data_IF_676354586282
#
_entry.id   IF_676354586282
#
_cell.length_a   1.000
_cell.length_b   1.000
_cell.length_c   1.000
_cell.angle_alpha   90.00
_cell.angle_beta   90.00
_cell.angle_gamma   90.00
#
_symmetry.space_group_name_H-M   'P 1'
#
loop_
_entity.id
_entity.type
_entity.pdbx_description
1 polymer ?
#
# COMPACT_ATOMS: atom_id res chain seq x y z
N UNK A 1 6.46 -12.38 24.41
CA UNK A 1 6.29 -13.78 24.45
C UNK A 1 4.92 -13.31 24.71
N UNK A 2 3.38 -13.93 23.63
CA UNK A 2 2.27 -13.62 24.01
C UNK A 2 1.93 -14.78 24.41
N UNK A 3 0.89 -14.64 25.13
CA UNK A 3 -0.02 -15.56 25.52
C UNK A 3 -1.71 -15.39 24.89
N UNK A 4 -2.41 -15.95 24.11
CA UNK A 4 -3.68 -15.64 23.52
C UNK A 4 -4.85 -16.87 23.97
N UNK A 5 -5.58 -16.00 24.36
CA UNK A 5 -7.08 -16.50 24.65
C UNK A 5 -8.01 -16.08 24.28
N UNK A 6 -9.36 -16.70 24.20
CA UNK A 6 -10.49 -16.10 23.27
C UNK A 6 -11.07 -14.82 23.89
N UNK A 7 -10.63 -14.43 25.33
CA UNK A 7 -11.29 -13.50 26.09
C UNK A 7 -10.06 -12.65 26.53
N UNK A 8 -9.02 -12.38 26.27
CA UNK A 8 -7.62 -11.78 26.32
C UNK A 8 -6.25 -12.15 25.93
N UNK A 9 -5.15 -11.19 25.91
CA UNK A 9 -4.05 -11.30 25.53
C UNK A 9 -2.88 -10.82 26.91
N UNK A 10 -1.75 -11.90 26.65
CA UNK A 10 -0.89 -11.33 27.50
C UNK A 10 0.07 -11.33 27.05
N UNK A 11 1.44 -10.44 27.38
CA UNK A 11 2.72 -10.59 27.45
C UNK A 11 3.55 -11.13 28.57
N UNK A 12 4.36 -11.96 27.85
CA UNK A 12 5.19 -12.02 29.54
C UNK A 12 6.25 -10.84 29.01
N UNK A 13 6.48 -10.42 30.19
CA UNK A 13 7.51 -8.97 30.17
C UNK A 13 9.00 -9.35 31.43
N UNK A 14 9.93 -8.33 31.68
CA UNK A 14 10.84 -8.57 32.60
C UNK A 14 10.47 -8.59 33.99
N UNK A 15 8.92 -7.87 34.35
CA UNK A 15 8.56 -7.54 35.30
C UNK A 15 7.57 -8.93 35.83
N UNK A 16 7.23 -9.81 34.70
CA UNK A 16 6.08 -10.40 34.88
C UNK A 16 5.06 -10.16 33.72
N UNK A 17 3.63 -11.31 34.09
CA UNK A 17 2.87 -11.46 32.92
C UNK A 17 1.99 -9.96 32.77
N UNK A 18 1.92 -9.60 31.62
CA UNK A 18 0.87 -7.96 31.55
C UNK A 18 -0.01 -8.65 30.98
N UNK A 19 -1.15 -7.83 30.98
CA UNK A 19 -1.95 -8.19 30.51
C UNK A 19 -2.71 -6.69 29.21
N UNK A 20 -2.86 -7.03 28.10
CA UNK A 20 -2.68 -5.93 27.33
C UNK A 20 -3.56 -6.26 26.26
N UNK A 21 -4.40 -7.01 25.92
CA UNK A 21 -5.80 -6.99 25.34
C UNK A 21 -6.73 -7.49 25.98
N UNK A 22 -8.13 -6.96 25.82
CA UNK A 22 -9.21 -7.49 26.20
C UNK A 22 -10.42 -7.92 24.94
N UNK A 23 -11.25 -9.01 25.37
CA UNK A 23 -12.23 -9.21 23.76
C UNK A 23 -13.26 -8.12 23.89
N UNK A 24 -13.59 -7.58 22.85
CA UNK A 24 -15.12 -6.83 22.80
C UNK A 24 -16.46 -7.06 23.45
N UNK A 25 -16.65 -6.46 24.40
CA UNK A 25 -17.67 -6.87 25.09
C UNK A 25 -17.68 -7.74 26.53
N UNK A 26 -16.24 -8.35 26.62
CA UNK A 26 -15.80 -8.99 28.09
C UNK A 26 -15.95 -7.64 29.37
N UNK A 27 -16.31 -8.54 30.46
CA UNK A 27 -15.49 -7.64 31.71
C UNK A 27 -14.75 -7.60 32.22
N UNK A 28 -13.61 -6.83 32.38
CA UNK A 28 -12.43 -7.16 32.93
C UNK A 28 -12.43 -7.88 33.94
N UNK A 29 -13.18 -7.81 34.86
CA UNK A 29 -13.03 -8.26 36.39
C UNK A 29 -13.75 -9.80 36.66
N UNK A 30 -15.11 -9.53 36.02
CA UNK A 30 -15.70 -11.00 36.06
C UNK A 30 -15.32 -11.99 35.20
N UNK A 31 -15.11 -11.33 33.98
CA UNK A 31 -14.82 -12.68 32.96
C UNK A 31 -13.27 -12.67 33.19
N UNK A 32 -12.29 -12.36 33.75
CA UNK A 32 -10.95 -12.39 33.29
C UNK A 32 -10.42 -12.43 34.49
N UNK A 33 -10.37 -11.18 35.39
CA UNK A 33 -9.62 -10.96 36.94
C UNK A 33 -10.06 -12.37 37.82
N UNK A 34 -11.46 -12.34 37.76
CA UNK A 34 -12.42 -13.27 38.73
C UNK A 34 -11.61 -14.39 38.41
N UNK A 35 -11.33 -14.82 37.22
CA UNK A 35 -10.83 -16.51 36.95
C UNK A 35 -9.12 -16.75 37.09
N UNK A 36 -8.81 -15.66 37.60
CA UNK A 36 -7.34 -16.29 37.35
C UNK A 36 -6.49 -16.13 39.30
N UNK A 37 -5.72 -17.19 39.19
CA UNK A 37 -4.88 -17.15 40.85
C UNK A 37 -4.21 -15.94 41.20
N UNK A 38 -3.55 -15.25 40.29
CA UNK A 38 -2.61 -13.98 40.04
C UNK A 38 -3.60 -12.78 39.46
N UNK A 39 -2.98 -11.49 39.83
CA UNK A 39 -3.60 -10.78 39.21
C UNK A 39 -2.58 -10.12 38.04
N UNK A 40 -2.65 -10.22 36.95
CA UNK A 40 -1.77 -9.74 36.03
C UNK A 40 -1.04 -8.22 36.30
N UNK A 41 -0.20 -7.61 35.76
CA UNK A 41 0.33 -6.57 35.11
C UNK A 41 -0.55 -5.43 34.54
N UNK A 42 -1.30 -4.47 35.00
CA UNK A 42 -1.98 -3.59 33.99
C UNK A 42 -1.59 -2.67 34.64
N UNK A 43 -0.28 -1.51 33.70
CA UNK A 43 0.62 -0.43 34.10
C UNK A 43 -0.92 0.75 33.31
N UNK A 44 -1.61 -0.03 31.92
CA UNK A 44 -2.05 0.80 31.61
C UNK A 44 -3.44 0.12 31.42
N UNK A 45 -4.47 0.64 30.92
CA UNK A 45 -6.09 -0.07 30.64
C UNK A 45 -5.39 -1.13 29.02
N UNK A 46 -5.96 -2.40 28.86
CA UNK A 46 -5.76 -3.28 28.09
C UNK A 46 -6.67 -2.62 26.99
N UNK A 47 -5.75 -2.99 25.90
CA UNK A 47 -6.75 -2.34 24.55
C UNK A 47 -7.41 -3.43 24.55
N UNK A 48 -8.71 -3.03 23.82
CA UNK A 48 -9.93 -4.09 22.66
C UNK A 48 -9.06 -4.55 21.61
N UNK A 49 -9.38 -5.73 22.08
CA UNK A 49 -8.84 -6.86 20.50
C UNK A 49 -9.46 -6.28 19.20
N UNK A 50 -9.09 -6.95 18.26
CA UNK A 50 -9.44 -6.85 16.96
C UNK A 50 -11.04 -6.54 16.67
N UNK A 51 -11.97 -6.31 16.50
CA UNK A 51 -13.00 -6.70 16.74
C UNK A 51 -13.30 -7.50 15.25
N UNK A 52 -12.36 -7.52 14.35
CA UNK A 52 -12.46 -8.46 13.48
C UNK A 52 -12.41 -10.26 13.53
N UNK A 53 -11.56 -10.25 14.49
CA UNK A 53 -11.66 -11.55 15.06
C UNK A 53 -12.84 -11.96 15.38
N UNK A 54 -14.01 -11.56 16.02
CA UNK A 54 -15.28 -12.15 16.51
C UNK A 54 -15.76 -11.96 15.48
N UNK A 55 -16.00 -11.88 14.25
CA UNK A 55 -16.82 -11.78 13.42
C UNK A 55 -17.05 -13.17 12.27
N UNK A 56 -17.43 -13.32 11.79
CA UNK A 56 -17.88 -14.78 10.86
C UNK A 56 -17.84 -14.30 9.54
N UNK A 57 -17.54 -13.11 9.14
CA UNK A 57 -16.47 -12.38 8.06
C UNK A 57 -14.84 -12.83 7.70
N UNK A 58 -14.64 -13.18 6.66
CA UNK A 58 -13.01 -13.06 6.51
C UNK A 58 -12.38 -11.43 7.41
N UNK A 59 -11.36 -11.49 7.44
CA UNK A 59 -10.32 -10.17 8.48
C UNK A 59 -9.91 -9.40 7.39
N UNK A 60 -9.61 -9.98 6.07
CA UNK A 60 -8.96 -9.53 4.89
C UNK A 60 -7.64 -8.76 5.20
N UNK A 61 -6.93 -10.05 5.90
CA UNK A 61 -5.66 -9.83 6.63
C UNK A 61 -4.36 -10.17 5.05
N UNK A 62 -5.10 -10.84 4.65
CA UNK A 62 -4.28 -10.74 2.87
C UNK A 62 -3.46 -9.58 2.71
N UNK A 63 -4.80 -8.33 2.60
CA UNK A 63 -4.81 -7.23 2.18
C UNK A 63 -4.13 -6.35 3.08
N UNK A 64 -4.79 -6.50 4.66
CA UNK A 64 -3.66 -5.87 5.40
C UNK A 64 -2.20 -6.33 5.69
N UNK A 65 -1.89 -7.23 4.95
CA UNK A 65 -0.58 -7.47 4.76
C UNK A 65 -0.09 -7.47 3.85
N UNK A 66 -0.23 -7.53 3.15
CA UNK A 66 0.01 -7.67 1.59
C UNK A 66 0.31 -6.23 0.65
N UNK A 67 -0.82 -4.94 1.04
CA UNK A 67 -1.48 -3.81 1.19
C UNK A 67 -0.13 -2.96 1.62
N UNK A 68 1.11 -3.02 0.87
CA UNK A 68 2.15 -2.14 1.15
C UNK A 68 1.10 -0.21 1.05
N UNK A 69 1.54 0.06 2.13
CA UNK A 69 0.80 1.96 2.34
C UNK A 69 1.16 2.64 1.24
N UNK A 70 0.60 2.96 0.49
CA UNK A 70 0.15 3.81 -0.45
C UNK A 70 2.37 4.72 -0.36
N UNK A 71 1.92 5.73 0.52
CA UNK A 71 3.52 5.97 0.74
C UNK A 71 4.48 5.64 0.57
N UNK A 72 4.72 4.20 1.27
CA UNK A 72 5.91 3.17 1.01
C UNK A 72 5.94 2.83 -0.04
N UNK A 73 5.37 2.76 -1.27
CA UNK A 73 5.37 2.53 -2.69
C UNK A 73 6.33 3.53 -3.23
N UNK A 74 6.62 4.74 -2.80
CA UNK A 74 7.43 5.65 -3.65
C UNK A 74 8.79 5.23 -2.93
N UNK A 75 9.63 5.51 -3.93
CA UNK A 75 11.08 5.30 -3.40
C UNK A 75 12.24 6.11 -4.46
N UNK A 76 12.73 7.74 -3.81
CA UNK A 76 13.33 8.10 -5.05
C UNK A 76 14.84 7.91 -4.91
N UNK A 77 15.67 7.43 -5.99
CA UNK A 77 17.03 7.13 -5.81
C UNK A 77 17.88 8.58 -6.22
N UNK A 78 18.19 9.27 -5.38
CA UNK A 78 18.80 10.67 -5.28
C UNK A 78 20.16 10.32 -6.09
N UNK A 79 21.00 9.22 -6.32
CA UNK A 79 21.87 8.85 -6.98
C UNK A 79 21.85 8.67 -8.07
N UNK A 80 20.63 7.98 -8.92
CA UNK A 80 20.37 7.47 -9.82
C UNK A 80 19.64 8.70 -10.86
N UNK A 81 18.92 10.13 -9.69
CA UNK A 81 17.78 10.62 -10.07
C UNK A 81 16.02 9.92 -10.87
N UNK A 82 16.04 9.25 -10.19
CA UNK A 82 14.86 8.53 -10.26
C UNK A 82 13.99 7.81 -9.17
N UNK A 83 12.94 8.17 -9.46
CA UNK A 83 11.74 8.01 -8.76
C UNK A 83 11.13 6.27 -9.39
N UNK A 84 11.16 5.77 -8.31
CA UNK A 84 10.75 3.98 -8.53
C UNK A 84 9.27 4.44 -7.45
N UNK A 85 7.86 3.85 -8.33
CA UNK A 85 6.98 3.58 -8.13
C UNK A 85 6.64 2.05 -7.88
N UNK A 86 5.99 1.22 -7.43
CA UNK A 86 5.46 -0.26 -7.05
C UNK A 86 3.96 -0.32 -7.16
N UNK A 87 3.61 -0.21 -7.90
CA UNK A 87 1.92 -0.22 -7.69
C UNK A 87 2.06 -1.99 -7.94
N UNK A 88 2.38 -2.74 -7.42
CA UNK A 88 2.13 -4.65 -7.34
C UNK A 88 1.39 -4.07 -6.54
N UNK A 89 0.35 -5.53 -6.74
CA UNK A 89 -0.80 -5.57 -5.97
C UNK A 89 -1.94 -4.03 -5.78
N UNK A 90 -1.53 -3.27 -6.02
CA UNK A 90 -2.51 -2.23 -6.19
C UNK A 90 -4.25 -2.24 -6.80
N UNK A 91 -4.81 -2.13 -6.31
CA UNK A 91 -5.98 -2.26 -6.90
C UNK A 91 -6.85 -0.62 -6.70
N UNK A 92 -7.68 -0.31 -7.91
CA UNK A 92 -7.85 1.06 -8.21
C UNK A 92 -9.52 0.69 -8.37
N UNK A 93 -10.24 1.37 -7.06
CA UNK A 93 -11.71 0.75 -7.15
C UNK A 93 -12.56 1.83 -7.07
N UNK A 94 -12.00 2.99 -6.64
CA UNK A 94 -12.96 4.36 -6.75
C UNK A 94 -11.83 5.51 -7.07
N UNK A 95 -12.21 6.74 -6.95
CA UNK A 95 -12.25 8.14 -7.51
C UNK A 95 -11.23 8.52 -6.44
N UNK A 96 -11.49 8.02 -5.31
CA UNK A 96 -10.53 8.39 -4.11
C UNK A 96 -9.21 7.29 -3.99
N UNK A 97 -9.00 6.55 -4.68
CA UNK A 97 -7.82 5.84 -4.75
C UNK A 97 -6.94 6.79 -5.89
N UNK A 98 -7.02 6.90 -6.68
CA UNK A 98 -6.70 7.91 -8.01
C UNK A 98 -6.21 9.14 -7.27
N UNK A 99 -7.10 9.63 -6.38
CA UNK A 99 -7.25 10.69 -5.67
C UNK A 99 -5.80 10.87 -4.86
N UNK A 100 -5.50 9.94 -3.69
CA UNK A 100 -4.23 9.10 -3.00
C UNK A 100 -3.47 9.14 -3.70
N UNK A 101 -3.77 8.49 -4.66
CA UNK A 101 -2.40 8.23 -5.83
C UNK A 101 -1.81 9.78 -5.91
N UNK A 102 -2.57 10.61 -6.98
CA UNK A 102 -2.24 11.68 -7.29
C UNK A 102 -1.66 13.15 -6.13
N UNK A 103 -2.06 12.84 -4.89
CA UNK A 103 -1.79 13.24 -3.40
C UNK A 103 -0.40 13.31 -3.14
N UNK A 104 -0.15 11.64 -3.60
CA UNK A 104 1.10 11.09 -2.95
C UNK A 104 2.12 11.45 -3.42
N UNK A 105 2.17 11.64 -4.95
CA UNK A 105 2.91 11.87 -6.28
C UNK A 105 3.37 13.44 -5.78
N UNK A 106 2.09 13.32 -5.77
CA UNK A 106 2.75 15.31 -5.40
C UNK A 106 3.40 15.72 -4.80
N UNK A 107 2.67 14.94 -3.06
CA UNK A 107 3.61 15.37 -1.89
C UNK A 107 5.32 14.36 -2.08
N UNK A 108 5.45 13.78 -2.57
CA UNK A 108 6.67 13.37 -2.72
C UNK A 108 7.56 14.15 -3.86
N UNK A 109 7.07 14.82 -4.95
CA UNK A 109 8.37 15.11 -6.34
C UNK A 109 7.57 17.02 -5.51
N UNK A 110 6.76 17.42 -5.36
CA UNK A 110 6.26 19.04 -5.00
C UNK A 110 7.77 19.67 -4.53
N UNK A 111 8.43 19.25 -3.55
CA UNK A 111 9.81 19.92 -2.88
C UNK A 111 10.90 19.63 -3.35
N UNK A 112 10.78 18.91 -4.45
CA UNK A 112 11.98 18.75 -5.44
C UNK A 112 12.29 19.72 -6.52
N UNK A 113 11.39 20.72 -7.13
CA UNK A 113 11.21 21.92 -7.68
C UNK A 113 11.85 21.38 -9.14
N UNK A 114 11.97 20.31 -9.41
CA UNK A 114 11.79 19.85 -11.01
C UNK A 114 11.64 18.90 -11.12
N UNK A 115 11.76 18.79 -12.26
CA UNK A 115 11.52 16.99 -12.96
C UNK A 115 12.46 15.93 -12.67
N UNK A 116 11.70 15.01 -12.62
CA UNK A 116 12.84 13.59 -12.45
C UNK A 116 12.72 12.71 -13.75
N UNK A 117 13.57 11.22 -13.48
CA UNK A 117 13.06 10.02 -14.03
C UNK A 117 12.27 9.32 -13.23
N UNK A 118 11.22 8.64 -13.78
CA UNK A 118 10.11 7.35 -13.35
C UNK A 118 10.48 5.78 -13.84
N UNK A 119 10.18 5.30 -12.98
CA UNK A 119 10.14 3.95 -13.55
C UNK A 119 8.76 3.13 -12.04
N UNK A 120 7.68 2.81 -13.03
CA UNK A 120 6.34 2.22 -12.62
C UNK A 120 6.58 1.02 -12.93
N UNK A 121 6.00 -0.06 -11.88
CA UNK A 121 5.73 -1.40 -11.42
C UNK A 121 4.35 -1.20 -11.66
N UNK A 122 3.69 -2.59 -12.19
CA UNK A 122 2.39 -2.50 -12.82
C UNK A 122 1.89 -4.13 -12.48
N UNK A 123 2.83 -4.88 -11.76
CA UNK A 123 2.31 -6.25 -11.78
C UNK A 123 1.68 -6.60 -10.95
N UNK A 124 0.44 -7.57 -10.94
CA UNK A 124 -0.71 -7.59 -10.17
C UNK A 124 -1.50 -6.45 -10.27
N UNK A 125 -1.11 -5.24 -11.11
CA UNK A 125 -2.26 -3.93 -11.21
C UNK A 125 -3.38 -4.32 -11.40
N UNK A 126 -4.61 -3.75 -10.40
CA UNK A 126 -6.05 -3.86 -10.93
C UNK A 126 -7.19 -2.54 -11.41
N UNK A 127 -7.33 -2.23 -12.04
CA UNK A 127 -8.57 -1.07 -12.38
C UNK A 127 -9.83 -1.25 -12.90
N UNK A 128 -10.67 -0.72 -12.26
CA UNK A 128 -12.28 -0.99 -12.56
C UNK A 128 -12.33 -0.35 -13.95
N UNK A 129 -12.72 -0.53 -14.71
CA UNK A 129 -12.68 -0.33 -16.48
C UNK A 129 -13.23 1.23 -16.04
N UNK A 130 -14.43 1.22 -15.47
CA UNK A 130 -15.22 3.04 -15.45
C UNK A 130 -14.08 3.80 -15.51
N UNK A 131 -12.88 3.65 -14.15
CA UNK A 131 -12.09 4.23 -13.80
C UNK A 131 -10.19 4.57 -14.90
N UNK A 132 -10.56 4.16 -15.75
CA UNK A 132 -9.13 3.70 -16.59
C UNK A 132 -9.37 5.21 -16.96
N UNK A 133 -10.38 6.35 -17.57
CA UNK A 133 -10.56 7.06 -18.10
C UNK A 133 -9.77 8.28 -16.84
N UNK A 134 -10.16 8.12 -16.29
CA UNK A 134 -9.66 9.14 -14.99
C UNK A 134 -8.69 9.29 -14.92
N UNK A 135 -7.79 8.23 -14.42
CA UNK A 135 -6.31 7.17 -13.71
C UNK A 135 -5.61 7.66 -15.27
N UNK A 136 -5.49 7.29 -15.96
CA UNK A 136 -4.80 8.11 -17.19
C UNK A 136 -5.05 9.16 -17.56
N UNK A 137 -5.69 9.79 -17.41
CA UNK A 137 -6.24 11.51 -17.28
C UNK A 137 -4.83 12.00 -16.07
N UNK A 138 -5.16 11.49 -14.78
CA UNK A 138 -4.28 11.72 -13.85
C UNK A 138 -2.66 11.53 -14.06
N UNK A 139 -2.74 10.14 -14.42
CA UNK A 139 -1.04 9.81 -15.13
C UNK A 139 -0.49 10.66 -16.11
N UNK A 140 -1.39 11.29 -17.06
CA UNK A 140 -0.92 12.33 -17.93
C UNK A 140 -0.23 13.76 -17.47
N UNK A 141 -1.03 14.32 -16.25
CA UNK A 141 -1.02 15.51 -15.69
C UNK A 141 0.44 15.31 -15.03
N UNK A 142 0.23 14.12 -14.52
CA UNK A 142 1.62 13.85 -13.59
C UNK A 142 2.67 13.72 -14.08
N UNK A 143 2.74 13.02 -15.35
CA UNK A 143 3.52 12.94 -16.40
C UNK A 143 4.14 14.42 -17.06
N UNK A 144 3.46 14.95 -17.48
CA UNK A 144 3.36 16.48 -17.84
C UNK A 144 4.32 17.48 -16.55
N UNK A 145 4.49 17.55 -15.38
CA UNK A 145 4.31 18.28 -14.52
C UNK A 145 5.71 17.81 -14.16
N UNK A 146 5.74 16.41 -13.72
CA UNK A 146 6.79 16.03 -12.56
C UNK A 146 7.69 15.20 -13.16
N UNK A 147 7.39 14.97 -14.63
CA UNK A 147 8.40 13.90 -15.33
C UNK A 147 9.23 14.82 -16.35
N UNK A 148 10.44 14.01 -16.46
CA UNK A 148 11.23 14.12 -17.43
C UNK A 148 11.10 12.52 -18.79
N UNK A 149 10.78 11.50 -18.27
CA UNK A 149 10.44 10.44 -18.61
C UNK A 149 9.76 9.13 -17.78
N UNK A 150 9.12 8.62 -18.04
CA UNK A 150 8.30 7.36 -17.02
C UNK A 150 8.43 6.67 -17.92
N UNK A 151 9.55 5.06 -17.79
CA UNK A 151 8.76 3.75 -18.36
C UNK A 151 8.09 2.93 -17.39
N UNK A 152 7.34 1.65 -17.57
CA UNK A 152 6.48 1.38 -16.99
C UNK A 152 6.80 -0.53 -16.91
N UNK A 153 6.11 -1.29 -16.16
CA UNK A 153 6.63 -2.40 -16.85
C UNK A 153 5.86 -3.31 -16.04
N UNK A 154 5.36 -4.39 -16.71
CA UNK A 154 4.34 -5.33 -16.16
C UNK A 154 4.52 -7.01 -16.51
N UNK A 155 4.59 -8.01 -16.09
CA UNK A 155 4.56 -9.16 -16.20
C UNK A 155 2.87 -9.65 -16.89
N UNK A 156 1.88 -8.95 -17.12
CA UNK A 156 0.53 -9.07 -17.51
C UNK A 156 0.21 -8.54 -18.98
N UNK A 157 0.26 -9.27 -19.65
CA UNK A 157 0.22 -8.64 -21.18
C UNK A 157 -1.11 -8.16 -21.34
N UNK A 158 -2.34 -8.67 -20.64
CA UNK A 158 -3.59 -7.58 -20.83
C UNK A 158 -3.51 -6.45 -20.48
N UNK A 159 -3.19 -6.57 -19.11
CA UNK A 159 -2.89 -5.09 -18.66
C UNK A 159 -1.83 -4.16 -19.55
N UNK A 160 -0.61 -4.75 -19.97
CA UNK A 160 0.19 -3.77 -20.72
C UNK A 160 -0.91 -3.24 -21.78
N UNK A 161 -1.60 -4.30 -22.59
CA UNK A 161 -2.18 -3.61 -23.25
C UNK A 161 -3.21 -2.81 -23.25
N UNK A 162 -3.94 -3.23 -22.26
CA UNK A 162 -5.19 -2.05 -21.83
C UNK A 162 -4.59 -0.61 -21.51
N UNK A 163 -3.83 -0.51 -20.46
CA UNK A 163 -2.53 0.28 -20.31
C UNK A 163 -2.57 1.54 -21.38
N UNK A 164 -1.60 0.81 -22.45
CA UNK A 164 -0.96 0.87 -23.54
C UNK A 164 -2.12 1.88 -24.42
N UNK A 165 -2.93 1.42 -24.37
CA UNK A 165 -4.58 1.71 -25.79
C UNK A 165 -4.58 3.12 -24.92
N UNK A 166 -4.91 3.37 -23.55
CA UNK A 166 -5.53 4.35 -22.74
C UNK A 166 -4.51 5.50 -22.81
N UNK A 167 -3.61 5.37 -22.13
CA UNK A 167 -2.24 6.34 -22.64
C UNK A 167 -2.33 6.97 -24.10
N UNK A 168 -1.91 5.76 -25.21
CA UNK A 168 -2.00 6.33 -26.01
C UNK A 168 -3.13 7.10 -27.12
N UNK A 169 -4.30 7.03 -25.85
CA UNK A 169 -6.03 7.83 -26.56
C UNK A 169 -5.41 9.33 -25.88
N UNK A 170 -4.31 9.49 -25.01
CA UNK A 170 -4.41 11.00 -24.27
C UNK A 170 -2.86 11.26 -24.68
N UNK A 171 -2.27 11.01 -26.13
CA UNK A 171 -1.48 11.45 -26.38
C UNK A 171 -0.08 11.03 -25.33
N UNK A 172 0.12 10.31 -24.95
CA UNK A 172 1.50 9.42 -24.08
C UNK A 172 1.80 8.78 -24.68
N UNK A 173 2.76 8.64 -24.47
CA UNK A 173 3.66 7.40 -24.65
C UNK A 173 3.68 6.18 -23.35
N UNK A 174 3.65 4.55 -24.11
CA UNK A 174 3.29 4.14 -22.84
C UNK A 174 4.59 3.61 -22.26
N UNK A 175 5.36 3.12 -22.95
CA UNK A 175 6.76 2.90 -22.96
C UNK A 175 6.63 1.87 -21.38
N UNK A 176 5.99 0.82 -22.27
CA UNK A 176 5.30 -0.47 -21.08
C UNK A 176 6.27 -1.62 -21.42
N UNK A 177 7.34 -2.29 -20.84
CA UNK A 177 7.94 -3.57 -21.11
C UNK A 177 7.51 -4.67 -20.37
N UNK A 178 8.12 -5.61 -20.58
CA UNK A 178 7.92 -7.13 -19.50
C UNK A 178 8.78 -7.05 -18.30
N UNK A 179 9.60 -6.46 -17.51
CA UNK A 179 10.61 -6.71 -16.68
C UNK A 179 10.89 -5.53 -16.47
N UNK A 180 11.59 -5.29 -15.19
CA UNK A 180 11.78 -4.11 -14.30
C UNK A 180 13.26 -3.39 -14.84
N UNK A 181 14.23 -4.68 -15.17
CA UNK A 181 15.46 -4.65 -16.17
C UNK A 181 15.23 -3.95 -17.77
N UNK A 182 14.29 -4.21 -18.45
CA UNK A 182 13.93 -3.23 -20.00
C UNK A 182 13.98 -2.50 -19.48
N UNK A 183 12.80 -2.22 -18.82
CA UNK A 183 12.32 -0.43 -18.44
C UNK A 183 13.27 0.60 -17.92
N UNK A 184 14.13 0.27 -17.15
CA UNK A 184 15.50 0.34 -16.85
C UNK A 184 16.74 0.71 -17.57
N UNK A 185 16.65 0.10 -18.41
CA UNK A 185 17.58 0.21 -19.60
C UNK A 185 16.98 1.30 -20.73
N UNK A 186 15.56 1.32 -20.81
CA UNK A 186 15.19 1.99 -21.85
C UNK A 186 15.02 3.37 -21.02
N UNK A 187 14.73 3.78 -19.58
CA UNK A 187 14.68 5.08 -18.96
C UNK A 187 16.01 5.97 -19.99
N UNK A 188 16.83 5.05 -19.78
CA UNK A 188 18.52 5.70 -19.82
C UNK A 188 19.08 6.01 -21.54
N UNK A 189 18.47 5.12 -21.96
CA UNK A 189 18.56 4.94 -23.30
C UNK A 189 17.86 6.20 -24.03
N UNK A 190 18.57 7.12 -24.80
CA UNK A 190 18.41 8.68 -25.89
C UNK A 190 17.97 7.84 -27.05
N UNK A 191 16.56 8.62 -27.52
CA UNK A 191 16.29 9.02 -28.84
C UNK A 191 15.98 10.14 -28.99
#
# INVERSE_FOLDING_TARGET
MHYVTERCVFELTTAGIQLIEIAPGVDLERDILSLMDFKPLMPTPPRVMDERIFRTAPMGLRELLLELPLAQRFHFDEAADVLFINFENLKVTSREDIATIRDTVEACLAPLGRKVFAVVNYDHFRIDESLLAEYTAMVSDLEHRFYHRVTRYTTSSFMRRKLGHALEARAVAPHIYESAQEARQHLRDEE
#
